data_IF_255386806879
#
_entry.id   IF_255386806879
#
_cell.length_a   1.000
_cell.length_b   1.000
_cell.length_c   1.000
_cell.angle_alpha   90.00
_cell.angle_beta   90.00
_cell.angle_gamma   90.00
#
_symmetry.space_group_name_H-M   'P 1'
#
loop_
_entity.id
_entity.type
_entity.pdbx_description
1 polymer ?
#
# COMPACT_ATOMS: atom_id res chain seq x y z
N UNK A 1 -61.01 -47.62 -29.10
CA UNK A 1 -60.02 -48.72 -28.07
C UNK A 1 -58.70 -47.96 -28.37
N UNK A 2 -57.92 -47.83 -26.92
CA UNK A 2 -56.70 -46.60 -27.14
C UNK A 2 -56.22 -45.30 -27.17
N UNK A 3 -57.06 -44.85 -25.97
CA UNK A 3 -56.50 -43.38 -25.28
C UNK A 3 -56.06 -43.38 -24.33
N UNK A 4 -55.18 -44.15 -23.22
CA UNK A 4 -54.77 -43.56 -22.52
C UNK A 4 -53.31 -43.95 -22.29
N UNK A 5 -52.15 -43.09 -21.71
CA UNK A 5 -50.97 -42.96 -21.48
C UNK A 5 -50.52 -41.70 -21.84
N UNK A 6 -50.30 -40.41 -21.63
CA UNK A 6 -49.74 -39.34 -21.52
C UNK A 6 -49.99 -37.92 -20.22
N UNK A 7 -49.82 -38.49 -19.50
CA UNK A 7 -50.04 -37.48 -18.08
C UNK A 7 -49.31 -38.08 -17.03
N UNK A 8 -47.74 -38.29 -16.95
CA UNK A 8 -47.14 -38.32 -15.86
C UNK A 8 -45.62 -38.27 -16.44
N UNK A 9 -45.17 -37.02 -16.47
CA UNK A 9 -43.73 -37.08 -16.42
C UNK A 9 -43.35 -35.10 -16.69
N UNK A 10 -43.52 -35.21 -15.85
CA UNK A 10 -43.22 -33.41 -15.24
C UNK A 10 -43.33 -33.00 -13.92
N UNK A 11 -42.42 -34.14 -12.78
CA UNK A 11 -42.58 -33.18 -11.64
C UNK A 11 -40.92 -34.38 -11.26
N UNK A 12 -39.88 -33.50 -11.85
CA UNK A 12 -38.85 -33.74 -11.15
C UNK A 12 -37.50 -33.13 -12.06
N UNK A 13 -37.29 -32.30 -11.67
CA UNK A 13 -36.10 -31.66 -12.55
C UNK A 13 -35.86 -29.76 -11.58
N UNK A 14 -36.27 -29.71 -10.49
CA UNK A 14 -35.50 -28.60 -9.33
C UNK A 14 -34.62 -29.05 -8.87
N UNK A 15 -33.84 -30.32 -8.89
CA UNK A 15 -32.58 -30.02 -8.00
C UNK A 15 -31.29 -29.47 -8.54
N UNK A 16 -30.75 -28.59 -8.12
CA UNK A 16 -29.22 -28.54 -8.45
C UNK A 16 -28.56 -27.68 -9.36
N UNK A 17 -28.67 -26.27 -8.91
CA UNK A 17 -27.73 -25.49 -9.57
C UNK A 17 -27.17 -24.37 -8.14
N UNK A 18 -27.43 -24.99 -6.96
CA UNK A 18 -26.86 -24.18 -5.99
C UNK A 18 -24.76 -24.90 -6.53
N UNK A 19 -24.91 -23.91 -7.95
CA UNK A 19 -23.05 -23.74 -8.36
C UNK A 19 -23.01 -22.84 -6.82
N UNK A 20 -22.40 -23.56 -5.56
CA UNK A 20 -21.23 -22.48 -4.89
C UNK A 20 -20.04 -22.33 -5.72
N UNK A 21 -19.94 -21.12 -6.56
CA UNK A 21 -18.72 -21.06 -6.68
C UNK A 21 -18.28 -20.62 -5.67
N UNK A 22 -17.28 -21.60 -4.92
CA UNK A 22 -16.16 -21.18 -4.29
C UNK A 22 -15.38 -20.35 -4.74
N UNK A 23 -15.80 -19.30 -5.42
CA UNK A 23 -14.67 -17.84 -5.72
C UNK A 23 -14.42 -17.21 -3.77
N UNK A 24 -13.30 -17.79 -3.61
CA UNK A 24 -12.48 -17.22 -2.48
C UNK A 24 -12.43 -15.75 -3.05
N UNK A 25 -13.60 -14.69 -2.39
CA UNK A 25 -13.41 -13.23 -2.83
C UNK A 25 -11.55 -12.92 -1.61
N UNK A 26 -10.93 -13.06 -2.84
CA UNK A 26 -9.25 -12.71 -2.05
C UNK A 26 -9.24 -11.61 -1.54
N UNK A 27 -10.26 -10.91 -0.44
CA UNK A 27 -10.22 -9.79 0.01
C UNK A 27 -9.02 -9.50 0.57
N UNK A 28 -8.57 -7.99 0.58
CA UNK A 28 -6.96 -8.29 1.71
C UNK A 28 -7.74 -6.75 2.56
N UNK A 29 -7.51 -6.47 3.78
CA UNK A 29 -7.83 -5.40 4.33
C UNK A 29 -6.54 -4.64 4.54
N UNK A 30 -5.60 -5.36 3.93
CA UNK A 30 -4.54 -4.30 4.57
C UNK A 30 -3.43 -4.51 3.17
N UNK A 31 -3.27 -3.95 2.20
CA UNK A 31 -2.90 -3.25 1.51
C UNK A 31 -1.20 -3.04 1.67
N UNK A 32 -0.26 -2.93 1.31
CA UNK A 32 0.93 -2.87 1.58
C UNK A 32 1.48 -2.96 0.05
N UNK A 33 2.10 -1.56 -0.76
CA UNK A 33 2.26 -0.96 -2.13
C UNK A 33 4.15 -0.77 -2.15
N UNK A 34 4.53 -1.21 -2.93
CA UNK A 34 6.21 -1.39 -2.82
C UNK A 34 6.21 -0.06 -3.77
N UNK A 35 7.49 0.29 -3.18
CA UNK A 35 7.60 1.65 -3.96
C UNK A 35 8.88 1.05 -5.79
N UNK A 36 9.75 1.26 -6.09
CA UNK A 36 10.55 0.54 -7.08
C UNK A 36 11.58 -0.73 -6.40
N UNK A 37 11.10 -1.12 -5.20
CA UNK A 37 11.79 -2.09 -4.51
C UNK A 37 11.07 -3.03 -4.07
N UNK A 38 11.50 -4.43 -3.60
CA UNK A 38 11.01 -5.70 -3.42
C UNK A 38 10.78 -5.91 -1.76
N UNK A 39 9.89 -6.54 -1.90
CA UNK A 39 9.51 -6.89 -0.21
C UNK A 39 11.05 -7.94 0.63
N UNK A 40 11.96 -8.45 -0.30
CA UNK A 40 12.82 -9.01 -0.51
C UNK A 40 14.66 -7.96 -0.32
N UNK A 41 14.23 -6.52 -0.52
CA UNK A 41 15.25 -6.08 -0.33
C UNK A 41 16.25 -5.89 0.67
N UNK A 42 16.44 -6.55 1.99
CA UNK A 42 16.50 -6.31 2.70
C UNK A 42 16.39 -4.87 3.30
N UNK A 43 15.80 -4.22 3.31
CA UNK A 43 15.80 -2.69 3.28
C UNK A 43 14.64 -2.31 3.53
N UNK A 44 13.68 -1.37 2.79
CA UNK A 44 12.72 -0.35 3.63
C UNK A 44 11.36 -0.93 3.30
N UNK A 45 11.81 -1.85 1.93
CA UNK A 45 10.18 -2.85 1.48
C UNK A 45 9.84 -3.54 2.53
N UNK A 46 10.81 -4.33 2.44
CA UNK A 46 11.04 -5.59 3.29
C UNK A 46 10.43 -5.47 4.69
N UNK A 47 10.94 -4.35 5.44
CA UNK A 47 10.94 -4.09 6.89
C UNK A 47 8.97 -3.00 6.62
N UNK A 48 8.92 -2.77 6.04
CA UNK A 48 7.38 -2.39 5.87
C UNK A 48 6.55 -3.33 5.99
N UNK A 49 6.45 -4.31 4.86
CA UNK A 49 6.09 -5.80 4.37
C UNK A 49 6.02 -6.66 5.95
N UNK A 50 7.31 -6.60 6.52
CA UNK A 50 7.26 -7.50 7.65
C UNK A 50 6.43 -7.10 8.87
N UNK A 51 6.29 -5.70 9.10
CA UNK A 51 5.46 -5.14 9.96
C UNK A 51 4.21 -5.25 9.64
N UNK A 52 3.40 -5.31 8.54
CA UNK A 52 2.43 -5.50 8.13
C UNK A 52 1.06 -6.94 7.95
N UNK A 53 2.66 -7.73 7.94
CA UNK A 53 2.70 -9.04 8.11
C UNK A 53 2.41 -9.21 10.01
N UNK A 54 3.61 -9.15 10.79
CA UNK A 54 3.38 -9.20 11.89
C UNK A 54 1.84 -8.71 12.75
N UNK A 55 1.52 -7.33 12.05
CA UNK A 55 0.15 -7.04 12.47
C UNK A 55 -0.88 -7.32 11.96
N UNK A 56 -1.36 -8.36 11.11
CA UNK A 56 -2.12 -9.10 10.20
C UNK A 56 -2.11 -10.39 10.88
N UNK A 57 -1.24 -10.80 11.50
CA UNK A 57 -1.13 -12.51 11.82
C UNK A 57 -1.74 -12.40 13.00
N UNK A 58 -1.05 -11.07 14.11
CA UNK A 58 -1.44 -10.75 15.43
C UNK A 58 -2.71 -10.82 15.41
N UNK A 59 -3.90 -10.11 14.43
CA UNK A 59 -4.73 -9.74 14.88
C UNK A 59 -5.86 -10.15 14.05
N UNK A 60 -5.56 -11.72 12.55
CA UNK A 60 -6.45 -12.36 12.27
C UNK A 60 -7.19 -11.43 10.77
N UNK A 61 -6.13 -10.18 10.51
CA UNK A 61 -6.34 -9.73 9.32
C UNK A 61 -5.44 -10.04 8.05
N UNK A 62 -6.46 -9.95 7.11
CA UNK A 62 -6.27 -10.33 5.82
C UNK A 62 -5.10 -9.59 5.83
N UNK A 63 -3.90 -9.52 4.94
CA UNK A 63 -2.88 -8.65 4.22
C UNK A 63 -2.42 -9.37 3.06
N UNK A 64 -2.18 -7.96 2.22
CA UNK A 64 -1.11 -8.67 0.67
C UNK A 64 -0.61 -7.60 0.36
N UNK A 65 0.56 -7.80 -0.79
CA UNK A 65 1.45 -6.54 -1.35
C UNK A 65 1.38 -6.86 -2.48
N UNK A 66 1.28 -5.55 -2.75
CA UNK A 66 1.31 -5.46 -4.48
C UNK A 66 2.48 -4.97 -5.02
N UNK A 67 2.66 -5.02 -5.91
CA UNK A 67 3.95 -4.47 -6.69
C UNK A 67 3.71 -3.65 -7.69
N UNK A 68 3.70 -2.04 -8.25
CA UNK A 68 3.37 -1.39 -9.17
C UNK A 68 4.02 -1.97 -10.83
N UNK A 69 3.62 -1.56 -11.47
CA UNK A 69 4.07 -1.91 -12.79
C UNK A 69 4.74 -0.71 -13.45
N UNK A 70 4.60 0.47 -13.11
CA UNK A 70 4.92 1.62 -13.53
C UNK A 70 5.34 2.17 -12.03
N UNK A 71 6.54 2.88 -11.95
CA UNK A 71 6.66 3.65 -10.89
C UNK A 71 6.22 4.84 -10.95
N UNK A 72 5.69 5.40 -11.70
CA UNK A 72 5.58 7.01 -11.96
C UNK A 72 4.04 7.49 -11.27
N UNK A 73 3.51 8.53 -10.99
CA UNK A 73 2.56 8.91 -10.46
C UNK A 73 1.02 8.20 -10.41
N UNK A 74 1.08 7.81 -12.13
CA UNK A 74 -0.40 7.38 -12.61
C UNK A 74 0.10 6.06 -11.97
N UNK A 75 0.74 5.29 -12.41
CA UNK A 75 1.13 3.62 -11.82
C UNK A 75 1.13 3.54 -10.82
N UNK A 76 1.18 4.37 -9.72
CA UNK A 76 1.39 4.15 -8.07
C UNK A 76 0.18 4.13 -7.68
N UNK A 77 -1.20 5.61 -8.21
CA UNK A 77 -2.54 5.52 -7.86
C UNK A 77 -3.27 4.66 -8.55
N UNK A 78 -2.82 3.97 -9.87
CA UNK A 78 -3.45 2.52 -9.97
C UNK A 78 -3.54 1.67 -9.64
N UNK A 79 -2.30 1.18 -9.30
CA UNK A 79 -1.78 -0.02 -7.95
C UNK A 79 -2.45 0.50 -6.64
N UNK A 80 -2.88 1.51 -6.38
CA UNK A 80 -3.53 2.17 -4.85
C UNK A 80 -5.41 1.86 -5.22
N UNK A 81 -5.69 1.97 -6.61
CA UNK A 81 -7.21 1.85 -6.72
C UNK A 81 -7.16 0.39 -7.22
N UNK A 82 -6.26 -0.66 -7.41
CA UNK A 82 -6.50 -2.19 -7.57
C UNK A 82 -6.38 -2.64 -6.26
N UNK A 83 -5.70 -2.17 -5.20
CA UNK A 83 -5.60 -2.59 -3.99
C UNK A 83 -7.08 -2.40 -2.97
N UNK A 84 -7.81 -0.74 -3.25
CA UNK A 84 -8.73 -0.99 -2.72
C UNK A 84 -10.16 -1.28 -3.61
N UNK A 85 -9.91 -1.70 -5.04
CA UNK A 85 -11.08 -2.76 -5.47
C UNK A 85 -10.87 -3.96 -5.28
N UNK A 86 -9.94 -4.29 -4.21
CA UNK A 86 -9.50 -5.83 -4.02
C UNK A 86 -10.11 -5.87 -2.36
N UNK A 87 -10.17 -4.94 -2.03
CA UNK A 87 -11.14 -5.02 -0.64
C UNK A 87 -10.15 -4.16 0.33
N UNK A 88 -8.93 -3.19 0.07
CA UNK A 88 -8.48 -2.70 0.91
C UNK A 88 -9.24 -1.59 1.93
N UNK A 89 -8.75 -1.55 3.28
CA UNK A 89 -9.48 -0.64 4.02
C UNK A 89 -8.10 0.52 4.78
N UNK A 90 -6.72 -0.77 4.73
CA UNK A 90 -5.88 0.34 5.09
C UNK A 90 -4.92 -0.31 3.95
N UNK A 91 -4.62 1.26 3.42
CA UNK A 91 -3.26 1.00 2.45
C UNK A 91 -1.81 1.42 2.98
N UNK A 92 -0.91 1.06 3.19
CA UNK A 92 0.68 1.75 3.49
C UNK A 92 1.58 1.27 2.56
N UNK A 93 1.94 2.47 2.10
CA UNK A 93 3.14 3.02 0.84
C UNK A 93 4.53 3.44 1.81
N UNK A 94 5.47 2.84 1.55
CA UNK A 94 6.96 3.27 2.21
C UNK A 94 7.21 4.05 0.95
N UNK A 95 8.12 4.80 1.24
CA UNK A 95 8.97 6.20 0.24
C UNK A 95 8.41 6.94 -0.24
N UNK A 96 9.55 8.32 -0.56
CA UNK A 96 8.25 9.21 -0.87
C UNK A 96 7.87 9.74 -2.70
N UNK A 97 7.88 8.74 -3.03
CA UNK A 97 7.76 8.27 -4.87
C UNK A 97 5.88 8.01 -4.48
N UNK A 98 5.75 7.84 -3.76
CA UNK A 98 4.24 7.77 -3.27
C UNK A 98 3.43 9.13 -2.93
N UNK A 99 4.30 10.51 -2.53
CA UNK A 99 3.86 11.80 -2.10
C UNK A 99 2.64 12.30 -2.97
N UNK A 100 2.53 12.21 -4.44
CA UNK A 100 1.62 12.76 -5.48
C UNK A 100 0.41 11.92 -5.75
N UNK A 101 0.73 10.10 -5.83
CA UNK A 101 -0.78 9.86 -5.88
C UNK A 101 -0.74 9.52 -4.39
N UNK A 102 -0.73 9.45 -3.16
CA UNK A 102 -1.16 9.60 -1.54
C UNK A 102 -2.16 11.05 -1.58
N UNK A 103 -1.75 12.03 -2.17
CA UNK A 103 -2.21 13.46 -2.16
C UNK A 103 -3.59 13.34 -2.75
N UNK A 104 -3.51 12.52 -4.31
CA UNK A 104 -4.88 12.20 -4.81
C UNK A 104 -5.94 11.20 -4.22
N UNK A 105 -5.16 9.84 -4.12
CA UNK A 105 -5.71 8.95 -2.91
C UNK A 105 -6.45 9.17 -1.97
N UNK A 106 -5.77 9.55 -1.36
CA UNK A 106 -6.70 10.27 0.46
C UNK A 106 -8.10 11.08 -0.36
N UNK A 107 -8.22 11.63 -1.16
CA UNK A 107 -9.60 12.41 -0.99
C UNK A 107 -10.31 11.73 -2.29
N UNK A 108 -9.89 10.81 -2.62
CA UNK A 108 -10.80 10.23 -3.84
C UNK A 108 -11.16 9.06 -2.86
N UNK A 109 -10.93 8.19 -1.86
CA UNK A 109 -10.86 7.05 -1.34
C UNK A 109 -11.22 7.47 0.25
N UNK A 110 -12.12 8.69 0.93
CA UNK A 110 -12.17 8.78 1.87
C UNK A 110 -12.62 7.99 3.00
N UNK A 111 -12.80 6.91 3.08
CA UNK A 111 -12.81 5.59 3.83
C UNK A 111 -12.29 4.94 4.05
N UNK A 112 -11.00 4.80 3.05
CA UNK A 112 -9.82 4.08 2.94
C UNK A 112 -8.84 4.38 4.07
N UNK A 113 -8.11 4.19 4.96
CA UNK A 113 -7.38 4.74 5.67
C UNK A 113 -5.69 4.54 4.69
N UNK A 114 -5.11 5.55 4.94
CA UNK A 114 -3.24 5.45 4.84
C UNK A 114 -2.21 5.52 5.43
N UNK A 115 -1.33 4.60 5.43
CA UNK A 115 -0.49 4.86 6.53
C UNK A 115 1.17 5.31 5.33
N UNK A 116 1.82 6.68 5.43
CA UNK A 116 2.84 6.85 4.33
C UNK A 116 3.92 6.48 5.87
N UNK A 117 5.15 6.35 5.21
CA UNK A 117 6.22 6.16 5.72
C UNK A 117 7.59 7.23 5.48
N UNK A 118 7.90 7.63 5.46
CA UNK A 118 8.93 8.58 5.05
C UNK A 118 8.54 9.69 4.22
N UNK A 119 7.33 10.06 4.59
CA UNK A 119 6.63 10.82 3.24
C UNK A 119 5.93 11.73 4.09
N UNK A 120 5.06 13.17 3.76
CA UNK A 120 3.67 13.55 3.83
C UNK A 120 3.33 13.80 2.16
N UNK A 121 2.10 13.39 1.97
CA UNK A 121 1.20 13.75 0.71
C UNK A 121 1.35 15.03 0.24
N UNK A 122 2.05 15.22 -1.03
CA UNK A 122 2.14 16.33 -1.29
C UNK A 122 1.34 16.81 -3.03
N UNK A 123 0.86 17.97 -3.22
CA UNK A 123 0.56 18.42 -4.46
C UNK A 123 1.87 18.11 -5.09
N UNK A 124 1.61 17.82 -6.36
CA UNK A 124 2.36 17.62 -7.63
C UNK A 124 3.03 18.62 -7.86
N UNK A 125 4.39 18.79 -7.95
CA UNK A 125 5.10 20.01 -8.36
C UNK A 125 5.10 21.21 -7.60
N UNK A 126 3.86 21.59 -6.71
CA UNK A 126 3.15 22.54 -5.79
C UNK A 126 4.49 23.20 -4.33
N UNK A 127 4.88 21.52 -3.86
CA UNK A 127 5.50 21.82 -2.70
C UNK A 127 4.50 22.10 -1.50
N UNK A 128 3.46 22.01 -2.18
CA UNK A 128 1.96 21.84 -0.69
C UNK A 128 1.90 20.51 -0.52
N UNK A 129 2.19 20.23 0.69
CA UNK A 129 1.95 19.38 1.72
C UNK A 129 0.52 19.23 2.07
N UNK A 130 -0.48 18.17 2.42
CA UNK A 130 -2.03 17.74 2.77
C UNK A 130 -1.99 16.69 3.66
N UNK A 131 -1.83 16.36 4.94
CA UNK A 131 -2.23 15.00 5.41
C UNK A 131 -3.95 15.31 5.64
N UNK A 132 -4.31 14.14 5.52
CA UNK A 132 -5.79 14.08 5.14
C UNK A 132 -6.50 13.53 6.71
N UNK A 133 -7.45 13.73 6.97
CA UNK A 133 -7.92 12.89 8.31
C UNK A 133 -8.09 11.48 8.60
N UNK A 134 -7.88 11.08 7.26
CA UNK A 134 -7.98 9.21 6.88
C UNK A 134 -5.83 8.71 6.61
N UNK A 135 -5.61 10.19 6.55
CA UNK A 135 -3.72 9.81 6.54
C UNK A 135 -3.23 9.53 7.73
N UNK A 136 -2.24 8.79 7.93
CA UNK A 136 -0.97 9.18 9.11
C UNK A 136 0.33 9.16 8.52
N UNK A 137 1.06 10.08 8.51
CA UNK A 137 2.65 9.82 7.97
C UNK A 137 3.36 9.86 9.17
N UNK A 138 4.04 8.90 9.06
CA UNK A 138 5.73 8.65 9.56
C UNK A 138 6.84 8.84 9.16
N UNK A 139 7.57 9.96 9.87
CA UNK A 139 8.98 10.76 9.47
C UNK A 139 9.74 10.13 10.14
N UNK A 140 11.04 10.37 9.61
CA UNK A 140 12.42 10.22 10.72
C UNK A 140 12.88 11.28 10.90
N UNK A 141 13.85 11.39 12.17
CA UNK A 141 14.86 12.44 11.91
C UNK A 141 15.86 11.84 11.90
N UNK A 142 16.07 12.38 10.15
CA UNK A 142 17.34 12.40 9.50
C UNK A 142 18.28 13.10 9.87
N UNK A 143 17.95 14.23 10.09
CA UNK A 143 18.73 15.67 10.75
C UNK A 143 19.80 14.75 12.10
N UNK A 144 19.01 14.18 12.61
CA UNK A 144 19.88 14.10 13.79
C UNK A 144 20.93 12.82 13.68
N UNK A 145 20.83 11.97 12.58
CA UNK A 145 21.98 11.24 12.14
C UNK A 145 22.94 12.46 11.32
N UNK A 146 22.53 13.08 10.45
CA UNK A 146 23.16 14.13 10.01
C UNK A 146 23.92 14.78 11.11
N UNK A 147 23.60 14.87 12.02
CA UNK A 147 24.39 15.90 13.13
C UNK A 147 25.09 15.00 13.84
N UNK A 148 24.91 13.59 14.28
CA UNK A 148 25.83 13.11 15.37
C UNK A 148 27.09 12.11 14.27
N UNK A 149 26.71 12.33 12.81
CA UNK A 149 27.91 12.10 11.94
C UNK A 149 28.52 13.34 11.69
N UNK A 150 28.19 14.50 11.85
CA UNK A 150 29.08 15.66 11.56
C UNK A 150 29.84 16.06 12.47
N UNK A 151 29.12 15.50 13.87
CA UNK A 151 29.95 15.76 15.16
C UNK A 151 30.77 14.83 15.29
N UNK A 152 30.95 13.43 15.16
CA UNK A 152 31.59 12.51 15.23
C UNK A 152 33.07 12.62 14.65
N UNK A 153 32.68 13.20 13.40
CA UNK A 153 33.87 13.74 11.86
C UNK A 153 34.57 14.79 12.84
N UNK A 154 34.22 15.60 13.50
CA UNK A 154 34.85 16.54 13.53
C UNK A 154 35.45 16.46 15.67
N UNK A 155 35.11 15.51 15.64
CA UNK A 155 35.57 15.06 17.21
C UNK A 155 36.91 13.91 16.93
N UNK A 156 37.09 13.66 15.67
CA UNK A 156 38.19 12.83 15.07
C UNK A 156 39.00 13.15 14.40
N UNK A 157 39.23 15.22 14.41
CA UNK A 157 40.02 15.59 14.27
C UNK A 157 39.90 15.80 12.32
N UNK A 158 38.71 15.79 11.85
CA UNK A 158 38.76 16.22 10.51
C UNK A 158 37.76 17.95 10.52
N UNK A 159 39.07 18.60 10.09
CA UNK A 159 38.65 20.34 10.04
C UNK A 159 37.66 20.52 8.65
N UNK A 160 37.79 19.24 7.67
CA UNK A 160 37.49 19.95 6.00
C UNK A 160 35.98 18.50 5.93
N UNK A 161 34.83 18.81 5.60
CA UNK A 161 34.10 18.40 5.52
C UNK A 161 33.43 18.22 4.48
N UNK A 162 32.53 17.25 3.68
CA UNK A 162 31.80 17.53 2.18
C UNK A 162 30.57 16.66 2.16
N UNK A 163 29.66 17.27 2.03
CA UNK A 163 28.54 16.28 1.93
C UNK A 163 27.81 16.15 0.65
N UNK A 164 27.42 15.23 0.31
CA UNK A 164 26.39 14.49 -0.73
C UNK A 164 25.35 13.75 -0.81
N UNK A 165 24.52 14.78 -0.84
CA UNK A 165 22.16 14.38 -0.78
C UNK A 165 22.78 13.36 -2.36
N UNK A 166 21.63 12.77 -1.70
CA UNK A 166 21.26 11.64 -2.94
C UNK A 166 20.57 12.62 -4.14
N UNK A 167 19.46 13.44 -3.33
CA UNK A 167 18.66 14.06 -3.80
C UNK A 167 17.55 15.45 -3.03
N UNK A 168 17.25 16.31 -3.70
CA UNK A 168 17.25 17.46 -3.02
C UNK A 168 15.46 17.03 -2.46
N UNK A 169 15.63 16.85 -1.21
CA UNK A 169 14.23 16.22 -0.53
C UNK A 169 14.37 16.47 0.50
N UNK A 170 13.47 16.81 1.37
CA UNK A 170 13.00 17.93 2.78
C UNK A 170 13.96 16.63 4.17
N UNK A 171 14.13 15.41 3.71
CA UNK A 171 14.48 14.14 4.14
C UNK A 171 16.06 14.11 4.03
N UNK A 172 16.58 15.26 3.03
CA UNK A 172 18.09 14.75 2.40
C UNK A 172 18.77 15.95 2.49
#
# INVERSE_FOLDING_TARGET
MKKFFASILCLGMIFGATGCTSGGDDTYEIAMITDSGSVTDKSFNQSAYEGVKEFGEKNDITYKYYAPKDTDQAGLLSTIDDAVDNGAKVVVTPGFNFSGALYQAQEKYPDVKFVTIDFEPQKDGSGETKVGDNTVSYLFSEQESGYVAGYAAVKEGYTKLGFMGGMALPAV
#
